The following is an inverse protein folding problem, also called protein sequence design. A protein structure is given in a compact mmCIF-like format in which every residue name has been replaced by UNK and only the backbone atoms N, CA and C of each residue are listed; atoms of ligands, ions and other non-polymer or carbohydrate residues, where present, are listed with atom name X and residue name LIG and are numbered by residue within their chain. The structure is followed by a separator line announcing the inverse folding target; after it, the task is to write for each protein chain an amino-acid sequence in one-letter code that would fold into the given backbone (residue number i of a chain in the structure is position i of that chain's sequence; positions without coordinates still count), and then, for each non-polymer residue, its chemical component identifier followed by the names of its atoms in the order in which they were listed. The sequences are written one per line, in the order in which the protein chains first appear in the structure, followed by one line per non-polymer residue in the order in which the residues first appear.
data_IF_960047141757
#
_entry.id   IF_960047141757
#
_cell.length_a   1.000
_cell.length_b   1.000
_cell.length_c   1.000
_cell.angle_alpha   90.00
_cell.angle_beta   90.00
_cell.angle_gamma   90.00
#
_symmetry.space_group_name_H-M   'P 1'
#
loop_
_entity.id
_entity.type
_entity.pdbx_description
1 polymer ?
#
# COMPACT_ATOMS: atom_id res chain seq x y z
N UNK A 1 -14.18 11.26 17.10
CA UNK A 1 -14.25 10.23 17.26
C UNK A 1 -12.70 10.07 17.18
N UNK A 2 -11.40 9.22 17.45
CA UNK A 2 -10.27 9.05 17.16
C UNK A 2 -10.63 7.92 16.11
N UNK A 3 -9.57 8.06 15.21
CA UNK A 3 -9.06 6.70 14.05
C UNK A 3 -8.83 5.52 14.66
N UNK A 4 -9.25 4.43 14.27
CA UNK A 4 -9.26 3.68 14.99
C UNK A 4 -8.03 2.88 14.16
N UNK A 5 -6.52 2.25 14.59
CA UNK A 5 -6.01 2.02 13.37
C UNK A 5 -5.31 0.50 13.72
N UNK A 6 -5.91 -0.50 13.01
CA UNK A 6 -5.33 -1.60 13.44
C UNK A 6 -3.73 -2.32 12.95
N UNK A 7 -3.42 -2.84 13.75
CA UNK A 7 -1.47 -3.52 13.15
C UNK A 7 -1.64 -4.69 12.68
N UNK A 8 -1.23 -4.95 11.53
CA UNK A 8 -1.92 -6.07 10.76
C UNK A 8 -1.37 -7.75 11.55
N UNK A 9 -0.98 -7.58 12.94
CA UNK A 9 -0.53 -8.91 13.97
C UNK A 9 -2.03 -8.96 14.16
N UNK A 10 -3.05 -7.78 14.93
CA UNK A 10 -4.18 -8.12 15.50
C UNK A 10 -5.47 -7.65 14.35
N UNK A 11 -5.02 -7.97 12.57
CA UNK A 11 -6.41 -7.95 12.05
C UNK A 11 -7.20 -9.53 12.38
N UNK A 12 -8.26 -9.04 12.65
CA UNK A 12 -8.96 -10.46 12.70
C UNK A 12 -10.19 -10.05 11.41
N UNK A 13 -9.89 -11.15 10.57
CA UNK A 13 -10.64 -10.93 9.57
C UNK A 13 -12.08 -11.58 9.34
N UNK A 14 -12.46 -12.31 10.67
CA UNK A 14 -13.83 -12.40 10.94
C UNK A 14 -14.60 -11.22 11.44
N UNK A 15 -14.29 -10.52 12.33
CA UNK A 15 -14.38 -9.11 12.26
C UNK A 15 -14.75 -7.53 11.03
N UNK A 16 -14.56 -8.25 10.48
CA UNK A 16 -14.38 -7.47 8.77
C UNK A 16 -16.45 -7.73 8.09
N UNK A 17 -16.38 -6.77 8.49
CA UNK A 17 -18.13 -6.28 7.77
C UNK A 17 -18.27 -5.49 6.71
N UNK A 18 -19.15 -5.88 5.69
CA UNK A 18 -19.61 -5.46 4.68
C UNK A 18 -21.40 -4.05 5.00
N UNK A 19 -20.89 -3.11 4.17
CA UNK A 19 -22.03 -2.64 3.74
C UNK A 19 -23.17 -3.25 2.92
N UNK A 20 -24.26 -2.11 3.09
CA UNK A 20 -25.14 -2.37 1.76
C UNK A 20 -24.93 -2.02 0.49
N UNK A 21 -25.08 -2.87 -0.84
CA UNK A 21 -24.19 -2.01 -2.00
C UNK A 21 -25.25 -0.51 -2.02
N UNK A 22 -24.26 0.25 -2.79
CA UNK A 22 -24.27 1.52 -3.32
C UNK A 22 -24.19 1.86 -4.37
N UNK A 23 -24.64 2.63 -4.73
CA UNK A 23 -24.95 2.91 -6.48
C UNK A 23 -24.45 4.28 -6.51
N UNK A 24 -23.62 5.06 -6.99
CA UNK A 24 -23.07 6.07 -7.39
C UNK A 24 -23.80 7.08 -8.46
N UNK A 25 -23.72 8.19 -8.81
CA UNK A 25 -23.97 8.82 -9.88
C UNK A 25 -23.53 8.17 -11.19
N UNK A 26 -22.59 7.74 -11.74
CA UNK A 26 -22.10 7.50 -12.40
C UNK A 26 -22.37 5.76 -13.19
N UNK A 27 -23.81 5.40 -12.03
CA UNK A 27 -23.60 4.04 -11.86
C UNK A 27 -23.05 2.99 -11.57
N UNK A 28 -22.12 3.27 -11.10
CA UNK A 28 -21.13 2.72 -10.33
C UNK A 28 -21.33 1.97 -9.20
N UNK A 29 -21.33 1.03 -8.65
CA UNK A 29 -21.64 0.18 -7.50
C UNK A 29 -20.16 -0.38 -6.53
N UNK A 30 -20.75 -0.32 -5.25
CA UNK A 30 -19.52 -0.45 -4.53
C UNK A 30 -20.43 -0.99 -2.89
N UNK A 31 -19.85 -2.01 -2.62
CA UNK A 31 -19.62 -2.44 -1.20
C UNK A 31 -18.92 -1.87 -0.07
N UNK A 32 -19.14 -1.47 0.75
CA UNK A 32 -17.88 -0.70 1.98
C UNK A 32 -17.48 -1.78 2.65
N UNK A 33 -16.02 -1.91 3.17
CA UNK A 33 -15.65 -2.50 3.99
C UNK A 33 -15.40 -1.90 5.41
N UNK A 34 -15.76 -2.66 6.45
CA UNK A 34 -15.93 -1.84 7.88
C UNK A 34 -15.31 -3.01 8.68
N UNK A 35 -14.53 -2.86 9.89
CA UNK A 35 -14.78 -3.74 11.21
C UNK A 35 -15.76 -2.55 12.39
N UNK A 36 -16.45 -3.26 12.67
CA UNK A 36 -17.15 -2.41 14.09
C UNK A 36 -17.83 -0.81 13.46
N UNK A 37 -18.87 -1.03 12.50
CA UNK A 37 -18.81 0.39 11.54
C UNK A 37 -18.20 1.31 11.16
N UNK A 38 -16.78 1.09 11.78
CA UNK A 38 -15.75 2.00 11.40
C UNK A 38 -15.01 1.38 9.81
N UNK A 39 -14.41 2.31 9.22
CA UNK A 39 -13.21 2.44 8.46
C UNK A 39 -12.46 1.13 9.21
N UNK A 40 -11.62 0.34 7.96
CA UNK A 40 -10.29 -0.41 7.98
C UNK A 40 -9.43 0.11 7.49
N UNK A 41 -8.61 0.32 8.68
CA UNK A 41 -7.49 0.99 8.70
C UNK A 41 -6.62 -0.19 9.31
N UNK A 42 -5.34 -0.53 8.50
CA UNK A 42 -4.43 -1.35 8.66
C UNK A 42 -2.99 -0.85 8.64
N UNK A 43 -2.61 -1.01 9.63
CA UNK A 43 -0.91 -0.86 9.21
C UNK A 43 -0.32 -2.11 9.02
N UNK A 44 0.77 -2.27 7.43
CA UNK A 44 1.18 -3.39 7.39
C UNK A 44 2.42 -3.29 7.74
N UNK A 45 3.30 -4.84 7.85
CA UNK A 45 4.60 -4.80 8.38
C UNK A 45 5.55 -3.97 7.33
N UNK A 46 6.52 -4.32 7.59
CA UNK A 46 7.49 -3.54 6.84
C UNK A 46 7.96 -4.54 5.33
N UNK A 47 7.33 -3.56 4.52
CA UNK A 47 7.51 -4.57 3.21
C UNK A 47 8.91 -3.69 2.04
N UNK A 48 9.19 -4.17 0.81
CA UNK A 48 10.14 -3.64 0.02
C UNK A 48 8.94 -3.26 -1.13
N UNK A 49 8.94 -2.38 -1.72
CA UNK A 49 8.54 -1.95 -2.92
C UNK A 49 9.48 -2.12 -4.14
N UNK A 50 9.04 -2.79 -4.96
CA UNK A 50 10.12 -3.86 -5.88
C UNK A 50 9.97 -2.64 -7.32
N UNK A 51 9.00 -1.79 -7.40
CA UNK A 51 9.00 -0.60 -8.41
C UNK A 51 9.02 0.78 -7.99
N UNK A 52 9.17 1.04 -6.58
CA UNK A 52 8.53 2.63 -6.43
C UNK A 52 7.64 3.04 -6.42
N UNK A 53 7.54 4.23 -6.66
CA UNK A 53 6.03 5.07 -7.33
C UNK A 53 5.78 4.37 -8.64
N UNK A 54 4.89 4.45 -8.73
CA UNK A 54 4.13 3.70 -10.35
C UNK A 54 3.40 4.71 -10.96
N UNK A 55 3.32 4.92 -12.05
CA UNK A 55 2.45 6.14 -12.54
C UNK A 55 1.60 5.11 -13.83
N UNK A 56 0.44 5.50 -14.04
CA UNK A 56 -0.42 4.95 -15.24
C UNK A 56 -1.11 5.89 -15.85
N UNK A 57 -0.68 6.41 -16.96
CA UNK A 57 -1.51 7.40 -18.14
C UNK A 57 -2.77 6.66 -18.54
N UNK A 58 -3.53 6.53 -18.90
CA UNK A 58 -4.87 6.16 -19.72
C UNK A 58 -4.79 6.73 -21.02
N UNK A 59 -4.64 6.07 -21.79
CA UNK A 59 -4.49 6.83 -23.40
C UNK A 59 -5.58 7.39 -24.11
N UNK A 60 -6.86 7.03 -23.29
CA UNK A 60 -8.66 7.09 -23.53
C UNK A 60 -8.28 8.53 -22.95
N UNK A 61 -8.10 8.71 -21.94
CA UNK A 61 -8.84 9.47 -21.28
C UNK A 61 -7.87 10.64 -20.69
N UNK A 62 -6.38 10.38 -20.85
CA UNK A 62 -5.43 11.30 -20.51
C UNK A 62 -5.03 11.07 -18.68
N UNK A 63 -6.05 10.57 -17.93
CA UNK A 63 -5.95 10.51 -16.84
C UNK A 63 -4.73 9.72 -16.02
N UNK A 64 -4.33 10.42 -15.48
CA UNK A 64 -2.72 9.75 -14.62
C UNK A 64 -3.18 9.32 -13.27
N UNK A 65 -3.17 8.28 -12.87
CA UNK A 65 -3.75 7.61 -11.66
C UNK A 65 -1.47 6.69 -10.93
N UNK A 66 -1.97 6.81 -9.81
CA UNK A 66 -0.74 6.67 -9.22
C UNK A 66 -1.04 5.29 -8.37
N UNK A 67 0.22 4.10 -8.21
CA UNK A 67 -0.18 2.85 -7.30
C UNK A 67 1.70 2.79 -6.85
N UNK A 68 1.70 2.01 -5.63
CA UNK A 68 2.73 1.71 -5.13
C UNK A 68 2.59 0.08 -5.05
N UNK A 69 3.09 -0.64 -5.31
CA UNK A 69 2.98 -2.68 -5.29
C UNK A 69 4.15 -2.60 -3.83
N UNK A 70 3.74 -3.59 -3.24
CA UNK A 70 4.58 -3.85 -2.01
C UNK A 70 4.56 -5.69 -2.34
N UNK A 71 6.00 -6.25 -1.77
CA UNK A 71 6.91 -7.15 -2.22
C UNK A 71 6.10 -7.77 -1.39
N UNK A 72 5.59 -9.18 -0.81
CA UNK A 72 5.26 -10.48 -0.18
C UNK A 72 6.34 -11.08 0.05
N UNK A 73 7.50 -10.82 0.29
CA UNK A 73 8.90 -11.69 0.11
C UNK A 73 8.82 -12.77 0.82
N UNK A 74 8.91 -14.16 0.61
CA UNK A 74 9.09 -15.37 1.51
C UNK A 74 10.31 -15.60 2.36
N UNK A 75 11.09 -14.92 2.37
CA UNK A 75 12.38 -14.63 3.36
C UNK A 75 11.62 -13.34 4.52
N UNK A 76 10.54 -13.06 4.47
CA UNK A 76 10.30 -12.16 5.46
C UNK A 76 8.68 -12.65 5.95
N UNK A 77 9.06 -12.95 7.41
CA UNK A 77 8.03 -14.25 7.75
C UNK A 77 6.65 -12.80 8.47
N UNK A 78 6.90 -11.97 8.62
CA UNK A 78 5.49 -10.74 8.76
C UNK A 78 4.96 -10.85 7.52
N UNK A 79 5.43 -11.01 6.14
CA UNK A 79 4.85 -10.47 4.88
C UNK A 79 4.20 -11.42 4.60
N UNK A 80 4.73 -12.91 5.12
CA UNK A 80 3.90 -14.09 4.63
C UNK A 80 2.63 -14.31 5.61
N UNK A 81 2.94 -13.82 6.92
CA UNK A 81 1.63 -13.42 8.20
C UNK A 81 0.55 -12.59 7.22
N UNK A 82 0.87 -11.81 6.80
CA UNK A 82 0.22 -10.43 6.40
C UNK A 82 -0.63 -11.06 4.97
N UNK A 83 0.17 -12.12 4.35
CA UNK A 83 -0.14 -12.94 2.80
C UNK A 83 -0.99 -13.87 2.96
N UNK A 84 -1.49 -14.74 4.21
CA UNK A 84 -1.95 -15.46 4.74
C UNK A 84 -3.31 -15.04 4.83
N UNK A 85 -3.09 -13.63 5.79
CA UNK A 85 -4.75 -13.10 5.92
C UNK A 85 -4.94 -12.20 4.59
N UNK A 86 -4.11 -11.40 3.94
CA UNK A 86 -4.80 -11.03 2.70
C UNK A 86 -5.53 -12.39 2.22
N UNK A 87 -4.96 -13.38 1.75
CA UNK A 87 -5.57 -14.68 1.23
C UNK A 87 -6.87 -14.92 1.86
N UNK A 88 -6.97 -15.30 3.39
CA UNK A 88 -8.49 -15.01 3.99
C UNK A 88 -9.51 -14.06 3.73
N UNK A 89 -8.83 -12.95 3.49
CA UNK A 89 -9.96 -11.67 3.37
C UNK A 89 -10.11 -12.07 1.95
N UNK A 90 -9.81 -12.68 0.45
CA UNK A 90 -10.34 -13.18 -0.20
C UNK A 90 -10.91 -13.76 -0.40
N UNK A 91 -11.02 -14.59 0.52
CA UNK A 91 -11.97 -15.74 0.63
C UNK A 91 -13.27 -15.48 1.06
N UNK A 92 -13.27 -14.67 1.91
CA UNK A 92 -14.31 -13.94 2.94
C UNK A 92 -15.04 -13.52 1.61
N UNK A 93 -14.33 -12.46 1.07
CA UNK A 93 -15.36 -11.72 0.15
C UNK A 93 -15.56 -12.19 -1.06
N UNK A 94 -15.19 -13.32 -2.16
CA UNK A 94 -15.89 -14.29 -2.65
C UNK A 94 -16.99 -14.78 -2.07
N UNK A 95 -16.77 -15.78 -0.88
CA UNK A 95 -17.95 -15.98 -0.49
C UNK A 95 -18.97 -15.03 -0.28
N UNK A 96 -19.12 -13.77 0.22
CA UNK A 96 -20.07 -12.82 0.81
C UNK A 96 -20.75 -12.19 -0.66
N UNK A 97 -19.67 -12.09 -1.82
CA UNK A 97 -20.26 -11.74 -3.25
C UNK A 97 -21.05 -12.79 -3.73
N UNK A 98 -21.02 -13.79 -3.97
CA UNK A 98 -21.50 -15.06 -4.42
C UNK A 98 -22.76 -15.57 -3.11
N UNK A 99 -22.71 -15.28 -2.02
CA UNK A 99 -24.23 -15.20 -1.19
C UNK A 99 -24.98 -14.08 -1.85
N UNK A 100 -24.38 -12.92 -2.24
CA UNK A 100 -25.34 -12.00 -2.30
C UNK A 100 -25.28 -12.07 -4.35
N UNK A 101 -24.70 -12.43 -4.92
CA UNK A 101 -24.53 -12.57 -6.46
C UNK A 101 -25.70 -11.54 -7.16
N UNK A 102 -27.00 -12.23 -6.63
CA UNK A 102 -28.09 -11.65 -7.19
C UNK A 102 -28.47 -9.97 -7.44
N UNK A 103 -27.92 -9.85 -6.03
CA UNK A 103 -28.11 -8.57 -5.83
C UNK A 103 -26.63 -7.49 -6.42
N UNK A 104 -25.98 -8.19 -6.09
CA UNK A 104 -24.38 -7.08 -6.27
C UNK A 104 -24.42 -7.10 -8.14
N UNK A 105 -24.47 -8.60 -8.47
CA UNK A 105 -23.85 -8.93 -9.86
C UNK A 105 -24.98 -8.83 -10.90
N UNK A 106 -26.84 -8.73 -10.50
CA UNK A 106 -27.61 -8.84 -11.02
C UNK A 106 -28.12 -9.96 -11.36
N UNK A 107 -27.30 -11.36 -11.66
CA UNK A 107 -27.16 -13.11 -11.76
C UNK A 107 -26.75 -13.73 -10.32
N UNK A 108 -27.11 -14.97 -10.39
CA UNK A 108 -26.40 -16.01 -9.71
C UNK A 108 -25.45 -16.47 -10.33
N UNK A 109 -24.74 -16.74 -9.58
CA UNK A 109 -23.03 -16.84 -10.47
C UNK A 109 -22.49 -17.94 -9.17
N UNK A 110 -21.71 -18.85 -9.04
CA UNK A 110 -21.15 -19.85 -8.51
C UNK A 110 -19.72 -19.85 -7.96
N UNK A 111 -19.34 -20.13 -7.33
CA UNK A 111 -18.14 -19.50 -6.35
C UNK A 111 -16.71 -20.35 -7.20
N UNK A 112 -16.78 -21.13 -8.19
CA UNK A 112 -16.03 -21.11 -8.94
C UNK A 112 -15.76 -20.34 -10.31
N UNK A 113 -16.87 -19.60 -10.75
CA UNK A 113 -16.95 -18.49 -11.61
C UNK A 113 -16.48 -17.65 -10.91
N UNK A 114 -17.14 -17.08 -9.91
CA UNK A 114 -16.34 -16.05 -8.72
C UNK A 114 -15.18 -15.85 -9.07
N UNK A 115 -14.38 -16.79 -8.27
CA UNK A 115 -12.95 -17.04 -7.93
C UNK A 115 -12.20 -16.36 -9.34
N UNK A 116 -12.20 -17.77 -10.17
CA UNK A 116 -11.58 -17.49 -11.54
C UNK A 116 -11.34 -16.92 -12.72
N UNK A 117 -13.01 -16.30 -12.56
CA UNK A 117 -13.40 -15.35 -13.87
C UNK A 117 -13.68 -14.03 -13.62
N UNK A 118 -13.82 -13.66 -12.65
CA UNK A 118 -14.60 -12.12 -12.12
C UNK A 118 -13.98 -11.46 -10.94
N UNK A 119 -13.11 -12.57 -10.03
CA UNK A 119 -12.69 -11.36 -8.98
C UNK A 119 -11.22 -11.38 -8.93
N UNK A 120 -10.63 -10.18 -8.41
CA UNK A 120 -9.35 -8.81 -8.46
C UNK A 120 -8.78 -9.79 -7.52
N UNK A 121 -7.97 -10.55 -7.13
CA UNK A 121 -7.26 -10.64 -5.85
C UNK A 121 -6.63 -9.60 -5.47
N UNK A 122 -6.81 -9.59 -3.83
CA UNK A 122 -5.41 -8.59 -3.22
C UNK A 122 -4.39 -8.86 -3.33
N UNK A 123 -3.99 -10.58 -2.84
CA UNK A 123 -2.63 -10.77 -3.86
C UNK A 123 -2.36 -11.44 -4.90
N UNK A 124 -1.51 -10.42 -5.56
CA UNK A 124 -1.14 -10.64 -7.00
C UNK A 124 0.05 -11.67 -7.15
N UNK A 125 -0.43 -12.81 -7.43
CA UNK A 125 1.14 -13.92 -7.94
C UNK A 125 2.06 -13.09 -8.52
N UNK A 126 3.27 -12.94 -8.04
CA UNK A 126 4.67 -13.36 -9.00
C UNK A 126 4.92 -14.18 -9.98
N UNK A 127 5.31 -13.72 -10.74
CA UNK A 127 6.05 -15.04 -11.78
C UNK A 127 7.31 -15.13 -11.08
N UNK A 128 7.85 -16.48 -11.19
CA UNK A 128 8.89 -17.51 -10.61
C UNK A 128 9.83 -16.17 -11.16
N UNK A 129 11.26 -15.86 -10.34
CA UNK A 129 11.46 -16.15 -9.71
C UNK A 129 10.83 -14.83 -8.12
N UNK A 130 10.06 -14.12 -8.97
CA UNK A 130 9.68 -12.70 -8.15
C UNK A 130 8.30 -13.15 -7.23
N UNK A 131 8.28 -12.35 -5.81
CA UNK A 131 7.41 -13.05 -4.66
C UNK A 131 5.90 -12.28 -5.29
N UNK A 132 4.88 -12.81 -4.79
CA UNK A 132 3.50 -12.01 -4.55
C UNK A 132 3.72 -10.92 -4.62
N UNK A 133 2.53 -10.04 -4.64
CA UNK A 133 2.81 -8.51 -4.61
C UNK A 133 1.36 -8.01 -3.87
N UNK A 134 1.29 -6.84 -3.30
CA UNK A 134 -0.41 -6.75 -3.15
C UNK A 134 -0.05 -4.54 -3.37
N UNK A 135 -1.19 -4.18 -4.17
CA UNK A 135 -1.18 -2.77 -5.03
C UNK A 135 -1.92 -1.96 -4.05
N UNK A 136 -1.24 -0.58 -3.72
CA UNK A 136 -2.01 0.29 -3.28
C UNK A 136 -2.40 1.37 -3.59
N UNK A 137 -3.41 1.65 -4.17
CA UNK A 137 -3.95 2.88 -4.73
C UNK A 137 -3.82 4.06 -4.19
N UNK A 138 -2.79 5.02 -4.76
CA UNK A 138 -2.61 7.17 -4.48
C UNK A 138 -3.51 7.60 -4.92
N UNK A 139 -3.84 8.47 -4.02
CA UNK A 139 -4.91 9.13 -4.85
C UNK A 139 -4.08 10.87 -4.89
N UNK A 140 -4.55 11.39 -5.34
CA UNK A 140 -4.11 12.87 -6.16
C UNK A 140 -5.42 13.30 -5.56
N UNK A 141 -5.11 14.50 -5.42
CA UNK A 141 -5.89 15.98 -4.83
C UNK A 141 -6.31 16.60 -6.41
N UNK A 142 -7.74 17.54 -6.14
CA UNK A 142 -7.99 17.66 -7.88
C UNK A 142 -7.00 19.03 -8.19
N UNK A 143 -5.71 19.66 -7.30
CA UNK A 143 -4.67 20.41 -7.78
C UNK A 143 -3.35 19.26 -7.95
N UNK A 144 -3.62 18.08 -8.06
CA UNK A 144 -2.51 17.24 -8.44
C UNK A 144 -1.65 16.57 -7.42
N UNK A 145 -1.72 17.44 -6.21
CA UNK A 145 -1.03 16.67 -5.16
C UNK A 145 -1.17 15.80 -4.60
N UNK A 146 -0.82 14.36 -4.07
CA UNK A 146 -0.54 13.33 -3.15
C UNK A 146 -1.16 13.44 -2.10
N UNK A 147 -2.19 12.88 -2.16
CA UNK A 147 -3.43 12.89 -0.47
C UNK A 147 -2.70 12.41 0.50
N UNK A 148 -1.91 10.83 0.33
CA UNK A 148 -1.09 10.84 1.36
C UNK A 148 0.05 11.26 1.74
N UNK A 149 0.71 10.65 2.89
CA UNK A 149 1.66 11.52 3.35
C UNK A 149 2.80 10.48 3.89
N UNK A 150 4.09 10.81 3.51
CA UNK A 150 5.04 10.16 3.69
C UNK A 150 5.97 10.98 4.65
N UNK A 151 6.86 9.85 5.10
CA UNK A 151 7.46 10.31 6.36
C UNK A 151 8.82 9.76 6.64
N UNK A 152 9.69 9.98 6.74
CA UNK A 152 11.50 9.39 7.37
C UNK A 152 10.84 8.76 8.50
N UNK A 153 12.21 8.18 9.20
CA UNK A 153 12.08 7.35 10.51
C UNK A 153 12.62 8.13 11.42
N UNK A 154 12.94 9.52 11.07
CA UNK A 154 12.67 11.19 11.76
C UNK A 154 11.79 11.47 11.88
N UNK A 155 10.27 10.82 11.56
CA UNK A 155 9.36 11.79 11.73
C UNK A 155 8.97 13.23 10.73
N UNK A 156 10.12 13.03 9.87
CA UNK A 156 9.94 14.62 9.03
C UNK A 156 9.38 14.30 8.02
N UNK A 157 8.19 14.57 7.21
CA UNK A 157 7.57 14.50 6.21
C UNK A 157 8.17 14.90 4.90
N UNK A 158 8.25 13.75 3.81
CA UNK A 158 9.16 13.69 2.67
C UNK A 158 8.16 13.58 1.30
N UNK A 159 8.52 13.66 0.33
CA UNK A 159 7.64 13.37 -0.51
C UNK A 159 7.73 12.08 -0.95
N UNK A 160 6.14 11.76 -1.60
CA UNK A 160 6.01 10.11 -2.17
C UNK A 160 7.01 9.68 -3.49
N UNK A 161 7.35 10.26 -3.84
CA UNK A 161 8.21 10.20 -4.96
C UNK A 161 9.68 10.04 -4.53
N UNK A 162 10.02 10.18 -3.62
CA UNK A 162 11.08 9.90 -2.67
C UNK A 162 11.34 8.01 -2.89
N UNK A 163 9.82 7.38 -2.68
CA UNK A 163 9.57 6.08 -2.44
C UNK A 163 10.32 5.40 -4.23
N UNK A 164 11.60 4.73 -4.33
CA UNK A 164 12.46 4.27 -5.12
C UNK A 164 12.09 3.04 -5.55
N UNK A 165 12.63 2.32 -6.56
CA UNK A 165 12.75 0.89 -6.51
C UNK A 165 13.56 0.36 -5.69
N UNK A 166 13.48 -0.86 -4.60
CA UNK A 166 13.94 -1.48 -4.00
C UNK A 166 13.58 -0.88 -1.98
N UNK A 167 12.97 0.60 -1.96
CA UNK A 167 12.43 1.07 -0.90
C UNK A 167 12.00 -0.12 -0.16
N UNK A 168 12.35 0.20 1.54
CA UNK A 168 11.23 -0.33 2.38
C UNK A 168 10.99 0.72 3.03
N UNK A 169 9.28 -0.03 3.17
CA UNK A 169 8.35 1.05 3.59
C UNK A 169 7.30 0.06 4.60
N UNK A 170 7.16 1.25 5.39
CA UNK A 170 6.00 0.68 6.47
C UNK A 170 4.47 1.44 6.03
N UNK A 171 3.54 1.01 5.77
CA UNK A 171 2.66 1.56 5.71
C UNK A 171 1.25 1.01 6.15
N UNK A 172 0.44 2.62 6.40
CA UNK A 172 -0.98 2.61 6.61
C UNK A 172 -1.79 2.13 5.57
N UNK A 173 -2.82 1.73 5.53
CA UNK A 173 -3.74 1.62 4.08
C UNK A 173 -5.09 1.48 4.96
N UNK A 174 -5.89 1.83 3.72
CA UNK A 174 -7.37 2.00 4.07
C UNK A 174 -8.43 0.90 3.26
N UNK A 175 -8.74 -0.06 3.29
CA UNK A 175 -9.19 -1.54 2.65
C UNK A 175 -10.92 -0.68 2.43
N UNK A 176 -10.97 0.09 1.26
CA UNK A 176 -12.36 1.10 0.92
C UNK A 176 -13.49 0.12 0.75
N UNK A 177 -13.42 -0.33 -0.31
CA UNK A 177 -14.77 -1.22 -0.79
C UNK A 177 -14.41 -2.17 -1.64
N UNK A 178 -15.48 -2.92 -1.91
CA UNK A 178 -15.57 -3.63 -3.17
C UNK A 178 -16.43 -3.36 -4.44
N UNK A 179 -15.61 -3.04 -5.70
CA UNK A 179 -15.81 -2.40 -6.36
C UNK A 179 -16.59 -3.48 -7.20
N UNK A 180 -17.46 -2.72 -8.09
CA UNK A 180 -17.84 -3.60 -9.49
C UNK A 180 -18.26 -3.01 -10.77
N UNK A 181 -17.36 -3.92 -12.09
CA UNK A 181 -17.04 -3.21 -13.13
C UNK A 181 -17.48 -4.20 -14.15
N UNK A 182 -18.28 -4.08 -14.71
CA UNK A 182 -18.57 -5.19 -16.10
C UNK A 182 -18.23 -6.48 -15.76
N UNK A 183 -19.05 -6.63 -14.56
CA UNK A 183 -19.28 -8.26 -13.75
C UNK A 183 -17.84 -8.71 -13.15
N UNK A 184 -16.90 -7.88 -13.29
CA UNK A 184 -16.02 -8.45 -12.35
C UNK A 184 -15.66 -7.38 -11.12
N UNK A 185 -15.05 -8.28 -9.88
CA UNK A 185 -15.11 -7.33 -8.91
C UNK A 185 -13.96 -7.28 -8.57
N UNK A 186 -13.00 -6.39 -7.23
CA UNK A 186 -11.76 -6.70 -6.25
C UNK A 186 -12.19 -5.25 -5.23
N UNK A 187 -11.21 -5.58 -4.73
CA UNK A 187 -10.85 -4.51 -3.60
C UNK A 187 -10.34 -3.15 -3.60
N UNK A 188 -10.79 -2.00 -3.09
CA UNK A 188 -9.77 -0.98 -3.06
C UNK A 188 -8.76 -0.54 -2.10
N UNK A 189 -7.63 -0.70 -2.11
CA UNK A 189 -6.59 -0.68 -0.84
C UNK A 189 -6.17 0.69 -1.34
N UNK A 190 -6.20 1.67 -0.54
CA UNK A 190 -5.86 3.17 -0.53
C UNK A 190 -4.31 3.12 0.07
N UNK A 191 -3.24 3.89 -0.01
CA UNK A 191 -2.50 4.44 0.87
C UNK A 191 -2.88 5.38 1.25
N UNK A 192 -2.49 5.71 2.74
CA UNK A 192 -2.92 6.68 4.11
C UNK A 192 -1.81 7.06 4.40
N UNK A 193 -0.81 6.70 4.84
CA UNK A 193 0.67 7.06 5.14
C UNK A 193 1.66 6.31 4.48
N UNK A 194 2.71 6.35 4.74
CA UNK A 194 4.14 5.45 4.77
C UNK A 194 5.01 5.85 5.34
N UNK A 195 5.73 4.99 6.11
CA UNK A 195 7.05 5.52 6.59
C UNK A 195 8.48 4.92 5.90
N UNK A 196 9.47 5.70 5.36
CA UNK A 196 10.11 4.98 4.98
C UNK A 196 11.58 4.78 5.41
N UNK A 197 12.15 3.68 5.70
CA UNK A 197 13.46 3.46 5.92
C UNK A 197 14.60 4.19 5.21
N UNK A 198 15.66 4.82 5.87
CA UNK A 198 16.81 5.43 5.42
C UNK A 198 17.38 3.84 4.18
N UNK A 199 17.63 4.65 3.01
CA UNK A 199 18.25 3.69 2.12
C UNK A 199 19.87 3.98 2.25
N UNK A 200 20.30 3.00 2.28
CA UNK A 200 22.03 3.72 1.87
C UNK A 200 22.64 3.57 0.78
N UNK A 201 22.77 4.79 0.42
CA UNK A 201 23.08 5.34 -0.34
C UNK A 201 24.39 5.61 -0.75
N UNK A 202 25.18 5.00 -1.82
CA UNK A 202 26.56 4.76 -1.99
C UNK A 202 26.90 6.30 -1.97
N UNK A 203 28.21 7.31 -1.00
CA UNK A 203 28.74 8.59 -1.22
C UNK A 203 29.12 8.51 -2.96
N UNK A 204 28.77 9.61 -3.70
CA UNK A 204 28.86 10.00 -4.67
C UNK A 204 29.90 9.31 -5.56
N UNK A 205 31.52 9.24 -4.89
CA UNK A 205 32.48 8.82 -4.97
C UNK A 205 33.01 7.61 -4.53
N UNK A 206 32.31 6.37 -4.94
CA UNK A 206 33.15 5.39 -3.71
C UNK A 206 34.05 4.85 -4.05
N UNK A 207 34.49 4.48 -5.20
CA UNK A 207 35.73 4.03 -5.93
C UNK A 207 37.18 4.00 -4.69
N UNK A 208 37.50 2.65 -4.39
CA UNK A 208 39.00 2.82 -3.89
C UNK A 208 39.81 2.72 -4.30
N UNK A 209 41.08 3.18 -4.10
CA UNK A 209 42.36 3.02 -5.03
C UNK A 209 42.71 3.41 -6.75
N UNK A 210 41.50 4.77 -6.33
CA UNK A 210 41.25 5.35 -8.46
C UNK A 210 42.68 6.26 -7.50
N UNK A 211 43.81 6.86 -8.63
CA UNK A 211 44.47 7.52 -8.30
C UNK A 211 43.90 8.86 -8.53
N UNK A 212 43.99 9.92 -7.71
CA UNK A 212 43.70 11.48 -8.00
C UNK A 212 42.45 11.79 -6.76
N UNK A 213 42.30 10.63 -6.18
CA UNK A 213 41.04 10.93 -5.20
C UNK A 213 41.61 11.75 -4.14
N UNK A 214 41.79 12.88 -3.79
CA UNK A 214 42.14 13.47 -2.37
C UNK A 214 41.02 13.12 -1.24
N UNK A 215 41.54 12.17 -0.63
CA UNK A 215 40.85 11.80 0.82
C UNK A 215 40.49 13.21 1.45
N UNK A 216 39.24 13.53 0.61
CA UNK A 216 38.55 14.70 1.44
C UNK A 216 37.80 13.89 2.63
N UNK A 217 38.56 13.22 3.90
CA UNK A 217 37.69 13.67 5.11
C UNK A 217 37.14 13.91 5.33
N UNK A 218 35.67 14.38 5.28
CA UNK A 218 34.74 15.05 5.97
C UNK A 218 34.80 15.00 7.43
N UNK A 219 35.25 16.31 7.88
CA UNK A 219 35.70 16.24 9.33
C UNK A 219 34.25 16.80 9.63
N UNK A 220 33.17 15.56 10.67
CA UNK A 220 32.51 16.17 11.73
C UNK A 220 32.95 17.61 12.35
N UNK A 221 32.44 18.80 11.87
CA UNK A 221 32.57 19.68 12.92
C UNK A 221 31.73 19.41 14.56
N UNK A 222 32.07 19.02 15.41
CA UNK A 222 31.56 18.75 16.44
C UNK A 222 31.76 20.37 17.25
N UNK A 223 30.88 21.28 16.64
CA UNK A 223 30.75 22.39 17.35
C UNK A 223 30.39 21.91 18.74
N UNK A 224 31.29 21.79 19.94
CA UNK A 224 31.06 22.07 21.25
C UNK A 224 30.97 23.54 21.63
N UNK A 225 29.95 23.89 21.74
CA UNK A 225 29.31 25.09 22.40
C UNK A 225 29.90 24.82 24.09
N UNK A 226 31.13 24.44 25.04
CA UNK A 226 30.83 25.21 25.85
C UNK A 226 31.25 26.47 26.36
N UNK A 227 30.68 27.21 26.86
CA UNK A 227 30.60 27.68 28.45
C UNK A 227 31.91 28.88 28.51
N UNK A 228 31.58 30.13 28.17
CA UNK A 228 32.34 30.94 29.30
C UNK A 228 31.08 31.85 29.95
N UNK A 229 30.98 31.67 31.17
CA UNK A 229 30.50 32.52 32.03
C UNK A 229 31.43 33.12 32.32
N UNK A 230 32.04 34.38 32.77
CA UNK A 230 32.97 34.95 34.03
C UNK A 230 32.76 36.47 33.58
N UNK A 231 32.24 37.90 34.13
CA UNK A 231 31.96 38.39 35.42
C UNK A 231 31.01 39.24 34.92
#
# INVERSE_FOLDING_TARGET
MALQITHHKNFDIEAVGFSKLRKNKSGGKAVYLNVSDKKLYLQLPKLRSPYGLSTYTDDTTGKTSYSLDLSLDTDNTEAMELREKLTQLDELIIKTVVENSKEWLGKKFNEAVCREALYKPLVRQGKEPYPDTVKLKILTSSTGDFVPEAYSTSRERVGLDTITKGSKVTCIVDFVQIWFIDNKFGVTVRLQQALLEPSAKLPSFAFLGVDGASETQAEDEFVDEDEEYEE
#
